data_IF_740969905350
#
_entry.id   IF_740969905350
#
_cell.length_a   1.000
_cell.length_b   1.000
_cell.length_c   1.000
_cell.angle_alpha   90.00
_cell.angle_beta   90.00
_cell.angle_gamma   90.00
#
_symmetry.space_group_name_H-M   'P 1'
#
loop_
_entity.id
_entity.type
_entity.pdbx_description
1 polymer ?
#
# COMPACT_ATOMS: atom_id res chain seq x y z
N UNK A 1 -15.69 8.11 5.97
CA UNK A 1 -14.74 8.37 5.96
C UNK A 1 -14.24 7.25 6.48
N UNK A 2 -12.96 6.66 6.11
CA UNK A 2 -12.21 5.87 7.27
C UNK A 2 -10.91 6.22 7.30
N UNK A 3 -10.34 6.34 8.68
CA UNK A 3 -9.60 6.82 9.06
C UNK A 3 -8.21 6.44 9.92
N UNK A 4 -6.93 6.20 9.78
CA UNK A 4 -6.23 5.01 10.44
C UNK A 4 -4.89 6.31 11.15
N UNK A 5 -4.68 5.45 12.16
CA UNK A 5 -3.48 5.99 13.11
C UNK A 5 -2.38 5.99 12.51
N UNK A 6 -0.90 6.84 12.21
CA UNK A 6 -0.11 6.33 11.86
C UNK A 6 0.97 7.34 12.32
N UNK A 7 2.69 7.08 11.97
CA UNK A 7 3.20 7.29 12.69
C UNK A 7 4.05 8.01 12.01
N UNK A 8 3.95 8.67 10.73
CA UNK A 8 4.16 9.75 10.15
C UNK A 8 2.99 10.87 9.51
N UNK A 9 2.76 11.21 10.07
CA UNK A 9 0.96 12.03 9.60
C UNK A 9 1.22 12.85 8.52
N UNK A 10 2.59 13.49 8.44
CA UNK A 10 3.17 14.79 7.36
C UNK A 10 2.95 14.22 6.27
N UNK A 11 3.07 12.73 6.00
CA UNK A 11 3.15 12.35 4.54
C UNK A 11 1.40 12.36 3.86
N UNK A 12 0.25 12.59 4.65
CA UNK A 12 -1.22 11.99 4.68
C UNK A 12 -1.96 13.12 4.75
N UNK A 13 -3.14 12.89 3.87
CA UNK A 13 -4.59 14.00 4.56
C UNK A 13 -4.29 13.21 6.06
N UNK A 14 -4.77 15.03 6.79
CA UNK A 14 -5.07 14.11 7.90
C UNK A 14 -6.21 14.61 8.77
N UNK A 15 -6.97 14.19 9.50
CA UNK A 15 -8.31 14.47 10.31
C UNK A 15 -7.77 15.05 11.12
N UNK A 16 -8.66 15.85 11.82
CA UNK A 16 -8.06 16.96 13.01
C UNK A 16 -10.18 16.58 13.73
N UNK A 17 -10.31 16.00 14.82
CA UNK A 17 -11.39 15.16 15.38
C UNK A 17 -11.68 15.70 16.90
N UNK A 18 -12.87 16.56 17.25
CA UNK A 18 -13.02 16.97 18.45
C UNK A 18 -14.45 16.47 18.56
N UNK A 19 -15.20 16.22 19.69
CA UNK A 19 -16.47 16.15 20.23
C UNK A 19 -16.97 14.83 19.39
N UNK A 20 -15.95 13.85 18.92
CA UNK A 20 -15.89 12.45 17.79
C UNK A 20 -16.68 12.96 16.14
N UNK A 21 -16.51 14.20 16.17
CA UNK A 21 -16.70 14.92 14.66
C UNK A 21 -15.26 15.10 14.30
N UNK A 22 -15.03 15.04 12.79
CA UNK A 22 -14.25 15.61 11.61
C UNK A 22 -14.46 17.07 12.14
N UNK A 23 -13.62 17.80 11.95
CA UNK A 23 -13.46 19.55 12.61
C UNK A 23 -12.33 20.34 11.35
N UNK A 24 -11.75 19.23 10.65
CA UNK A 24 -10.66 19.56 9.95
C UNK A 24 -10.05 18.82 9.35
N UNK A 25 -9.84 18.61 7.65
CA UNK A 25 -8.92 17.69 7.23
C UNK A 25 -7.96 19.17 6.26
N UNK A 26 -6.65 18.10 6.37
CA UNK A 26 -5.36 19.28 5.95
C UNK A 26 -4.45 17.65 5.73
N UNK A 27 -4.21 18.51 3.99
CA UNK A 27 -3.15 17.27 3.42
C UNK A 27 -1.89 17.91 3.76
N UNK A 28 -0.97 16.51 3.90
CA UNK A 28 0.36 16.35 4.19
C UNK A 28 0.56 17.98 5.01
N UNK A 29 0.11 18.00 6.25
CA UNK A 29 0.93 19.73 7.36
C UNK A 29 1.85 19.33 7.49
N UNK A 30 2.88 20.33 7.32
CA UNK A 30 3.94 20.72 7.95
C UNK A 30 4.29 20.65 9.72
N UNK A 31 2.97 20.63 9.65
CA UNK A 31 2.77 20.18 11.31
C UNK A 31 1.60 19.57 11.88
N UNK A 32 1.35 18.51 11.85
CA UNK A 32 0.21 17.87 12.07
C UNK A 32 -0.24 17.98 13.39
N UNK A 33 -2.03 18.38 13.50
CA UNK A 33 -2.44 18.02 14.94
C UNK A 33 -2.85 17.35 15.26
N UNK A 34 -2.80 16.23 14.43
CA UNK A 34 -3.34 14.82 14.72
C UNK A 34 -2.33 13.70 14.10
N UNK A 35 -2.52 12.62 14.48
CA UNK A 35 -2.09 11.03 13.52
C UNK A 35 -3.17 10.36 12.78
N UNK A 36 -4.44 10.81 12.74
CA UNK A 36 -5.73 10.42 12.07
C UNK A 36 -5.61 10.80 10.41
N UNK A 37 -4.85 9.48 10.14
CA UNK A 37 -4.83 9.40 8.12
C UNK A 37 -6.26 9.35 7.71
N UNK A 38 -6.45 10.27 6.25
CA UNK A 38 -7.39 9.08 5.84
C UNK A 38 -7.00 8.55 4.73
N UNK A 39 -7.78 7.75 4.96
CA UNK A 39 -7.15 6.14 4.44
C UNK A 39 -7.27 6.34 2.82
N UNK A 40 -7.80 6.90 2.14
CA UNK A 40 -8.36 7.61 0.82
C UNK A 40 -9.78 6.14 0.22
N UNK A 41 -10.54 5.61 1.37
CA UNK A 41 -11.36 4.64 1.60
C UNK A 41 -12.61 5.85 1.68
N UNK A 42 -14.01 6.65 1.01
CA UNK A 42 -15.27 7.09 0.64
C UNK A 42 -16.17 6.67 0.36
N UNK A 43 -17.57 7.32 1.27
CA UNK A 43 -18.39 7.06 0.47
C UNK A 43 -18.89 8.33 1.19
N UNK A 44 -19.30 8.96 -0.53
CA UNK A 44 -19.72 10.18 -0.52
C UNK A 44 -21.00 10.54 -1.37
N UNK A 45 -21.67 11.57 -1.01
CA UNK A 45 -23.14 12.05 -1.27
C UNK A 45 -22.78 12.56 -2.98
N UNK A 46 -23.85 12.84 -4.06
CA UNK A 46 -23.23 13.55 -5.13
C UNK A 46 -22.74 14.47 -4.86
N UNK A 47 -23.23 15.77 -3.84
CA UNK A 47 -22.75 16.97 -3.63
C UNK A 47 -21.16 17.06 -3.35
N UNK A 48 -20.63 15.79 -3.23
CA UNK A 48 -18.84 16.05 -3.76
C UNK A 48 -18.75 16.44 -5.17
N UNK A 49 -19.56 16.43 -6.42
CA UNK A 49 -19.22 16.72 -7.15
C UNK A 49 -19.01 18.21 -7.63
N UNK A 50 -20.32 18.93 -6.97
CA UNK A 50 -20.21 20.11 -7.67
C UNK A 50 -18.69 21.16 -6.37
N UNK A 51 -18.37 20.47 -4.98
CA UNK A 51 -17.37 20.73 -4.58
C UNK A 51 -16.24 20.77 -5.94
N UNK A 52 -15.71 19.12 -6.51
CA UNK A 52 -14.83 19.19 -6.90
C UNK A 52 -14.71 20.10 -8.00
N UNK A 53 -15.68 20.50 -8.80
CA UNK A 53 -15.50 21.21 -9.84
C UNK A 53 -15.68 22.84 -9.33
N UNK A 54 -15.42 22.70 -8.42
CA UNK A 54 -14.98 24.64 -8.15
C UNK A 54 -13.62 24.54 -7.30
N UNK A 55 -12.91 23.48 -7.06
CA UNK A 55 -12.17 22.96 -6.23
C UNK A 55 -11.27 23.78 -7.05
N UNK A 56 -9.83 24.50 -6.03
CA UNK A 56 -8.62 24.93 -6.59
C UNK A 56 -7.64 24.17 -6.53
N UNK A 57 -6.47 23.72 -7.21
CA UNK A 57 -5.37 23.06 -6.86
C UNK A 57 -4.81 23.57 -5.70
N UNK A 58 -4.27 22.96 -5.26
CA UNK A 58 -3.19 23.23 -3.86
C UNK A 58 -2.00 23.99 -4.27
N UNK A 59 -1.31 24.47 -2.84
CA UNK A 59 -0.01 24.50 -2.89
C UNK A 59 0.64 23.77 -3.64
N UNK A 60 0.34 22.54 -3.56
CA UNK A 60 1.57 21.33 -4.59
C UNK A 60 1.01 21.52 -5.93
N UNK A 61 0.63 22.00 -6.27
CA UNK A 61 -0.15 21.90 -7.73
C UNK A 61 -1.10 21.33 -7.71
N UNK A 62 -2.09 20.52 -7.30
CA UNK A 62 -2.63 18.89 -7.21
C UNK A 62 -3.64 19.74 -6.94
N UNK A 63 -5.12 19.24 -7.53
CA UNK A 63 -6.22 19.17 -7.14
C UNK A 63 -6.39 17.87 -5.76
N UNK A 64 -6.86 18.18 -4.87
CA UNK A 64 -6.64 17.16 -3.33
C UNK A 64 -8.18 17.13 -3.30
N UNK A 65 -8.34 15.40 -2.79
CA UNK A 65 -9.92 14.87 -2.35
C UNK A 65 -9.73 15.55 -0.60
N UNK A 66 -8.50 15.65 -0.37
CA UNK A 66 -8.63 16.61 1.03
C UNK A 66 -9.36 17.68 1.32
N UNK A 67 -9.08 18.51 0.47
CA UNK A 67 -9.44 20.07 0.08
C UNK A 67 -11.02 19.95 -0.32
N UNK A 68 -11.45 19.05 -1.11
CA UNK A 68 -12.91 18.81 -1.03
C UNK A 68 -13.59 18.31 -0.20
N UNK A 69 -12.77 17.49 0.79
CA UNK A 69 -13.95 17.28 2.30
C UNK A 69 -13.36 18.39 3.14
N UNK A 70 -12.56 19.25 3.12
CA UNK A 70 -12.18 20.00 4.04
C UNK A 70 -13.30 21.92 3.95
N UNK A 71 -13.84 21.33 2.47
CA UNK A 71 -14.52 22.40 1.63
C UNK A 71 -15.97 21.87 2.34
N UNK A 72 -16.67 20.54 1.96
CA UNK A 72 -17.67 20.05 3.11
C UNK A 72 -17.99 20.64 4.47
N UNK A 73 -16.95 19.90 4.86
CA UNK A 73 -17.39 20.77 6.26
C UNK A 73 -17.23 21.88 6.92
N UNK A 74 -16.64 23.12 5.82
CA UNK A 74 -16.96 24.52 6.03
C UNK A 74 -18.17 25.07 5.33
N UNK A 75 -18.77 24.16 4.57
CA UNK A 75 -20.17 24.34 4.21
C UNK A 75 -21.41 24.02 5.29
N UNK A 76 -20.95 23.23 6.68
CA UNK A 76 -21.71 22.86 7.99
C UNK A 76 -21.98 20.99 7.53
N UNK A 77 -21.72 20.96 5.94
CA UNK A 77 -22.16 19.01 6.27
C UNK A 77 -21.02 18.24 7.57
N UNK A 78 -21.75 17.12 7.97
CA UNK A 78 -21.08 16.19 8.43
C UNK A 78 -20.87 15.45 7.80
N UNK A 79 -19.37 14.93 8.49
CA UNK A 79 -18.17 14.07 7.33
C UNK A 79 -18.72 12.78 8.95
N UNK A 80 -19.21 11.88 8.70
CA UNK A 80 -19.26 10.51 9.25
C UNK A 80 -17.50 9.97 9.57
N UNK A 81 -17.22 9.30 10.47
CA UNK A 81 -15.54 8.51 9.74
C UNK A 81 -15.95 7.29 10.81
N UNK A 82 -15.34 6.14 10.59
CA UNK A 82 -14.72 4.83 11.32
C UNK A 82 -13.18 4.87 11.47
N UNK A 83 -12.47 4.14 12.81
CA UNK A 83 -11.17 4.25 12.44
C UNK A 83 -10.92 2.93 12.27
N UNK A 84 -10.20 2.55 11.33
CA UNK A 84 -9.62 1.08 10.99
C UNK A 84 -8.21 0.99 11.92
N UNK A 85 -8.36 -0.83 12.83
CA UNK A 85 -7.74 -0.59 14.00
C UNK A 85 -6.89 -2.06 13.61
N UNK A 86 -7.36 -2.38 12.59
CA UNK A 86 -6.21 -3.48 11.46
C UNK A 86 -5.26 -3.16 10.72
N UNK A 87 -4.50 -3.71 10.14
CA UNK A 87 -3.67 -3.42 9.52
C UNK A 87 -4.17 -2.36 8.15
N UNK A 88 -3.38 -1.18 7.87
CA UNK A 88 -3.12 -0.44 6.52
C UNK A 88 -2.12 0.00 6.55
N UNK A 89 -1.54 0.06 5.32
CA UNK A 89 -0.85 0.62 4.25
C UNK A 89 -1.04 1.47 3.01
N UNK A 90 -0.70 2.39 3.56
CA UNK A 90 -0.14 3.36 1.90
C UNK A 90 0.79 2.66 1.27
N UNK A 91 0.97 2.46 -0.21
CA UNK A 91 1.78 1.55 -0.80
C UNK A 91 2.48 2.50 -1.92
N UNK A 92 3.22 3.86 -1.56
CA UNK A 92 3.29 4.84 -2.49
C UNK A 92 4.61 4.72 -3.11
N UNK A 93 5.68 3.80 -2.17
CA UNK A 93 7.06 3.49 -2.37
C UNK A 93 7.21 2.11 -2.61
N UNK A 94 8.36 1.68 -3.34
CA UNK A 94 8.98 0.35 -3.41
C UNK A 94 9.02 -0.48 -2.17
N UNK A 95 9.37 0.48 -1.05
CA UNK A 95 9.50 -0.34 0.41
C UNK A 95 8.52 -0.40 1.08
N UNK A 96 7.12 0.28 0.80
CA UNK A 96 5.68 -0.16 1.18
C UNK A 96 5.21 -1.26 0.35
N UNK A 97 5.42 -1.12 -0.75
CA UNK A 97 4.89 -2.48 -1.50
C UNK A 97 5.42 -3.58 -1.03
N UNK A 98 6.98 -4.06 -0.91
CA UNK A 98 7.01 -4.93 -0.18
C UNK A 98 6.75 -5.57 1.40
N UNK A 99 6.97 -4.25 2.32
CA UNK A 99 6.01 -4.31 3.48
C UNK A 99 4.80 -4.79 3.44
N UNK A 100 4.17 -4.16 2.89
CA UNK A 100 2.59 -4.90 2.07
C UNK A 100 2.55 -6.14 1.88
N UNK A 101 3.34 -6.62 0.93
CA UNK A 101 3.70 -7.97 0.43
C UNK A 101 4.32 -8.94 1.87
N UNK A 102 5.11 -8.55 2.47
CA UNK A 102 4.91 -9.08 3.91
C UNK A 102 3.94 -9.47 4.58
N UNK A 103 3.18 -8.76 5.11
CA UNK A 103 2.09 -8.55 5.81
C UNK A 103 1.03 -9.58 5.11
N UNK A 104 0.73 -9.33 3.87
CA UNK A 104 -0.29 -10.15 3.28
C UNK A 104 0.73 -11.83 3.34
N UNK A 105 2.01 -12.09 3.26
CA UNK A 105 2.00 -13.56 2.93
C UNK A 105 2.28 -14.35 4.55
N UNK A 106 2.18 -13.10 5.24
CA UNK A 106 1.97 -14.00 6.90
C UNK A 106 0.53 -14.34 7.25
N UNK A 107 -0.74 -13.44 6.52
CA UNK A 107 -1.59 -13.66 6.88
C UNK A 107 -2.44 -14.99 6.05
N UNK A 108 -1.75 -14.96 5.23
CA UNK A 108 -2.51 -16.26 4.34
C UNK A 108 -1.68 -17.49 3.51
N UNK A 109 -0.63 -17.17 4.02
CA UNK A 109 0.16 -18.71 3.94
C UNK A 109 0.72 -19.42 5.36
N UNK A 110 0.25 -20.64 4.53
CA UNK A 110 0.11 -21.98 6.12
C UNK A 110 1.85 -22.19 6.08
N UNK A 111 2.46 -22.13 6.81
CA UNK A 111 4.32 -22.47 7.14
C UNK A 111 4.45 -23.51 6.60
N UNK A 112 4.58 -24.24 5.35
CA UNK A 112 5.14 -25.68 5.00
C UNK A 112 6.64 -25.35 4.39
N UNK A 113 7.62 -25.54 4.98
CA UNK A 113 8.71 -25.74 4.35
C UNK A 113 8.97 -26.70 3.60
N UNK A 114 9.22 -26.25 2.08
CA UNK A 114 9.38 -27.34 1.25
C UNK A 114 10.79 -27.39 0.49
N UNK A 115 11.59 -28.35 0.91
CA UNK A 115 12.88 -28.33 0.20
C UNK A 115 13.74 -27.22 0.23
N UNK A 116 13.97 -26.44 -0.83
CA UNK A 116 14.45 -25.13 -1.05
C UNK A 116 13.51 -23.84 -0.83
N UNK A 117 12.07 -24.04 -0.64
CA UNK A 117 11.41 -22.76 -0.50
C UNK A 117 10.88 -22.72 0.69
N UNK A 118 10.74 -21.24 1.57
CA UNK A 118 11.10 -20.94 2.52
C UNK A 118 9.95 -20.14 2.69
N UNK A 119 9.25 -20.92 3.33
CA UNK A 119 8.01 -19.38 3.80
C UNK A 119 8.03 -18.64 4.62
N UNK A 120 7.04 -17.68 4.58
CA UNK A 120 5.76 -17.37 3.48
C UNK A 120 6.07 -17.27 2.10
N UNK A 121 5.57 -18.09 1.56
CA UNK A 121 5.86 -17.15 -0.29
C UNK A 121 4.72 -18.01 -1.02
N UNK A 122 4.91 -16.67 -1.85
CA UNK A 122 3.49 -17.82 -3.16
C UNK A 122 4.15 -17.60 -4.61
N UNK A 123 3.63 -18.91 -5.09
CA UNK A 123 4.24 -19.02 -6.86
C UNK A 123 3.33 -18.70 -7.48
N UNK A 124 3.20 -18.25 -8.67
CA UNK A 124 2.37 -18.34 -9.87
C UNK A 124 1.88 -19.57 -10.59
N UNK A 125 1.31 -19.61 -11.69
CA UNK A 125 0.84 -20.68 -12.22
C UNK A 125 1.90 -21.07 -13.77
N UNK A 126 2.68 -22.12 -13.80
CA UNK A 126 3.18 -22.36 -15.19
C UNK A 126 4.75 -21.79 -14.79
N UNK A 127 5.14 -21.93 -13.49
CA UNK A 127 6.50 -21.08 -13.61
C UNK A 127 7.44 -22.44 -13.42
N UNK A 128 8.62 -21.87 -14.25
CA UNK A 128 9.79 -23.39 -14.19
C UNK A 128 10.41 -22.50 -13.30
N UNK A 129 11.03 -23.28 -11.94
CA UNK A 129 12.12 -23.03 -11.17
C UNK A 129 13.19 -24.06 -11.12
N UNK A 130 14.38 -23.72 -10.98
CA UNK A 130 15.26 -24.55 -11.28
C UNK A 130 15.62 -25.29 -9.41
N UNK A 131 16.03 -26.56 -9.41
CA UNK A 131 15.64 -27.33 -7.95
C UNK A 131 17.01 -26.95 -7.23
N UNK A 132 18.18 -26.41 -7.56
CA UNK A 132 18.68 -25.30 -6.99
C UNK A 132 18.52 -24.01 -6.73
N UNK A 133 17.75 -23.53 -7.45
CA UNK A 133 16.87 -22.07 -6.85
C UNK A 133 16.39 -22.12 -5.20
N UNK A 134 17.00 -21.14 -4.42
CA UNK A 134 16.24 -21.04 -2.94
C UNK A 134 15.55 -19.85 -3.23
N UNK A 135 13.94 -20.06 -2.50
CA UNK A 135 12.93 -19.37 -2.92
C UNK A 135 12.51 -18.96 -1.24
N UNK A 136 12.50 -17.94 -1.02
CA UNK A 136 11.90 -17.19 0.45
C UNK A 136 13.22 -16.65 1.59
N UNK A 137 12.36 -16.38 2.63
CA UNK A 137 11.18 -16.12 2.64
C UNK A 137 10.42 -14.82 2.11
N UNK A 138 9.34 -14.62 2.14
CA UNK A 138 8.37 -13.40 1.63
C UNK A 138 8.51 -12.67 0.59
N UNK A 139 8.75 -14.43 -0.82
CA UNK A 139 8.89 -13.87 -2.04
C UNK A 139 7.35 -14.13 -2.62
N UNK A 140 7.07 -13.49 -3.58
CA UNK A 140 5.77 -13.76 -4.46
C UNK A 140 6.30 -13.64 -6.02
N UNK A 141 6.08 -14.36 -6.50
CA UNK A 141 6.92 -14.97 -8.07
C UNK A 141 4.82 -15.19 -8.57
N UNK A 142 5.00 -14.34 -9.84
CA UNK A 142 4.07 -14.21 -10.82
C UNK A 142 4.49 -15.51 -11.67
N UNK A 143 3.04 -15.34 -12.43
CA UNK A 143 2.78 -16.42 -13.40
C UNK A 143 3.47 -16.47 -14.34
N UNK A 144 4.36 -17.78 -15.48
CA UNK A 144 4.45 -17.90 -16.51
C UNK A 144 6.35 -17.27 -16.16
N UNK A 145 6.76 -17.38 -14.74
CA UNK A 145 7.92 -16.98 -14.45
C UNK A 145 9.28 -18.01 -14.89
N UNK A 146 10.10 -17.69 -14.98
CA UNK A 146 11.54 -18.87 -15.30
C UNK A 146 12.52 -18.41 -14.47
N UNK A 147 13.00 -19.33 -13.46
CA UNK A 147 13.99 -18.93 -12.42
C UNK A 147 14.89 -19.94 -13.14
N UNK A 148 16.26 -19.59 -13.31
CA UNK A 148 17.37 -20.46 -13.30
C UNK A 148 17.80 -21.13 -12.42
N UNK A 149 19.29 -21.77 -12.32
CA UNK A 149 20.20 -22.38 -11.11
C UNK A 149 20.79 -21.72 -10.64
N UNK A 150 20.77 -21.76 -9.29
CA UNK A 150 21.95 -21.17 -8.29
C UNK A 150 21.02 -19.58 -7.91
N UNK A 151 19.78 -19.37 -7.94
CA UNK A 151 19.13 -18.05 -7.68
C UNK A 151 18.81 -18.16 -6.19
N UNK A 152 19.10 -17.18 -5.92
CA UNK A 152 18.75 -16.97 -4.51
C UNK A 152 17.44 -15.40 -4.27
N UNK A 153 16.03 -16.03 -3.57
CA UNK A 153 15.47 -14.69 -3.72
C UNK A 153 14.43 -14.96 -2.06
N UNK A 154 15.03 -13.44 -1.95
CA UNK A 154 14.65 -13.20 -0.46
C UNK A 154 13.63 -11.63 -0.47
N UNK A 155 12.47 -11.78 0.35
CA UNK A 155 11.63 -10.38 0.56
C UNK A 155 11.73 -9.08 -0.64
N UNK A 156 11.30 -10.69 -1.70
CA UNK A 156 10.94 -9.85 -3.24
C UNK A 156 10.10 -10.16 -4.02
N UNK A 157 9.38 -9.16 -5.23
CA UNK A 157 8.40 -9.64 -6.07
C UNK A 157 9.11 -9.69 -7.41
N UNK A 158 8.27 -10.77 -7.69
CA UNK A 158 8.93 -11.18 -9.42
C UNK A 158 7.61 -11.09 -9.70
N UNK A 159 7.40 -10.01 -11.24
CA UNK A 159 6.16 -10.11 -11.69
C UNK A 159 6.20 -11.02 -12.31
N UNK A 160 5.06 -11.21 -13.30
CA UNK A 160 4.31 -12.50 -14.22
C UNK A 160 5.49 -12.30 -15.62
N UNK A 161 6.00 -13.31 -16.01
CA UNK A 161 6.87 -13.41 -17.38
C UNK A 161 8.16 -13.23 -17.02
N UNK A 162 8.56 -12.81 -16.06
CA UNK A 162 10.40 -12.84 -15.64
C UNK A 162 10.74 -14.05 -16.20
N UNK A 163 12.44 -13.72 -16.46
CA UNK A 163 12.83 -14.21 -16.64
C UNK A 163 14.63 -14.07 -15.98
N UNK A 164 14.67 -15.16 -14.95
CA UNK A 164 15.75 -14.71 -13.96
C UNK A 164 17.30 -15.49 -14.34
N UNK A 165 18.20 -14.93 -14.88
CA UNK A 165 19.53 -15.89 -14.80
C UNK A 165 19.89 -16.60 -13.76
N UNK A 166 20.79 -17.64 -13.80
CA UNK A 166 21.30 -18.30 -12.91
C UNK A 166 22.09 -17.22 -12.22
N UNK A 167 22.47 -17.70 -11.12
CA UNK A 167 23.77 -17.42 -9.60
C UNK A 167 23.34 -16.43 -9.82
N UNK A 168 22.09 -15.58 -9.33
CA UNK A 168 21.83 -14.60 -8.92
C UNK A 168 20.86 -14.54 -7.35
N UNK A 169 21.89 -13.33 -6.47
CA UNK A 169 21.07 -13.15 -5.48
C UNK A 169 19.90 -12.00 -5.38
N UNK A 170 18.88 -12.10 -5.28
CA UNK A 170 17.69 -10.93 -5.35
C UNK A 170 17.61 -10.91 -3.86
N UNK A 171 17.28 -9.32 -3.81
CA UNK A 171 16.69 -9.12 -2.30
C UNK A 171 15.97 -8.08 -2.15
N UNK A 172 15.41 -7.39 -1.41
CA UNK A 172 14.63 -6.54 -0.96
C UNK A 172 14.11 -5.73 -2.48
N UNK A 173 13.93 -6.06 -3.76
CA UNK A 173 13.65 -6.07 -4.78
C UNK A 173 12.33 -6.33 -5.17
N UNK A 174 11.85 -5.24 -6.00
CA UNK A 174 10.72 -5.93 -7.15
C UNK A 174 11.16 -5.83 -8.89
N UNK A 175 10.70 -6.81 -8.97
CA UNK A 175 11.09 -6.99 -10.39
C UNK A 175 10.19 -6.59 -11.45
N UNK A 176 10.19 -6.88 -12.61
CA UNK A 176 9.40 -6.73 -13.52
C UNK A 176 9.57 -7.33 -15.23
N UNK A 177 9.07 -7.54 -15.86
CA UNK A 177 9.33 -8.58 -17.13
C UNK A 177 9.52 -6.93 -18.20
N UNK A 178 10.21 -6.65 -19.31
CA UNK A 178 10.85 -5.43 -20.21
C UNK A 178 9.35 -6.04 -20.88
#
# INVERSE_FOLDING_TARGET
>A
VLLCEVDNPSRFGIADVENEKIVKITEKPKKPTSNLAVTGIYLLTPLIFEVIDNLKPSWRNELEITDALDNLLKQNDNIGYETITDYWKDTGTPEDILNANRQVLEHICDYNVRNTWRDPSIIGKNCKIDESASIGPHVSIGDDTIISSDVVIENSIIMSGCKIDGGLNIKDSIISAN
#
